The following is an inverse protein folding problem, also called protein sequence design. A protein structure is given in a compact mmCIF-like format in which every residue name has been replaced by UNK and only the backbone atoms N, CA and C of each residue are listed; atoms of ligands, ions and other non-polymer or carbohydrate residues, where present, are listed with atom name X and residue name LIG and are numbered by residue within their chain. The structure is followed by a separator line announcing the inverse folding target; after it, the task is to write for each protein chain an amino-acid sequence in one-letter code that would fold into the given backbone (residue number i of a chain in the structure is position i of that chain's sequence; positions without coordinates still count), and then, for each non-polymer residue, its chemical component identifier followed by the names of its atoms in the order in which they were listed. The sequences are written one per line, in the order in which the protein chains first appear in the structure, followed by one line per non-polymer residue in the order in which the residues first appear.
data_IF_418974463907
#
_entry.id   IF_418974463907
#
_cell.length_a   1.000
_cell.length_b   1.000
_cell.length_c   1.000
_cell.angle_alpha   90.00
_cell.angle_beta   90.00
_cell.angle_gamma   90.00
#
_symmetry.space_group_name_H-M   'P 1'
#
loop_
_entity.id
_entity.type
_entity.pdbx_description
1 polymer ?
#
# COMPACT_ATOMS: atom_id res chain seq x y z
N UNK A 1 -43.07 25.11 8.41
CA UNK A 1 -41.38 25.00 7.53
C UNK A 1 -40.58 24.99 9.15
N UNK A 2 -40.45 23.69 9.96
CA UNK A 2 -39.32 23.88 10.85
C UNK A 2 -38.23 23.63 10.54
N UNK A 3 -37.16 24.76 11.25
CA UNK A 3 -35.85 24.55 11.05
C UNK A 3 -35.17 23.93 12.16
N UNK A 4 -34.78 22.88 11.95
CA UNK A 4 -34.10 22.34 13.10
C UNK A 4 -32.87 22.80 13.33
N UNK A 5 -32.85 23.26 14.94
CA UNK A 5 -31.89 24.12 15.74
C UNK A 5 -30.41 23.62 15.90
N UNK A 6 -30.36 22.43 15.62
CA UNK A 6 -29.16 21.80 15.98
C UNK A 6 -27.95 21.27 14.79
N UNK A 7 -28.31 21.68 13.28
CA UNK A 7 -27.40 21.44 12.32
C UNK A 7 -26.63 22.50 12.40
N UNK A 8 -25.39 22.24 12.95
CA UNK A 8 -24.36 22.85 13.01
C UNK A 8 -23.41 23.02 11.36
N UNK A 9 -23.28 24.40 10.91
CA UNK A 9 -23.23 24.42 9.70
C UNK A 9 -22.05 23.99 9.01
N UNK A 10 -20.94 23.09 9.57
CA UNK A 10 -19.89 22.74 8.47
C UNK A 10 -20.05 20.85 9.17
N UNK A 11 -20.95 20.34 9.86
CA UNK A 11 -20.71 19.14 10.29
C UNK A 11 -20.42 18.26 8.67
N UNK A 12 -21.10 18.03 7.76
CA UNK A 12 -20.76 17.27 6.36
C UNK A 12 -20.32 17.60 5.30
N UNK A 13 -19.69 18.86 5.09
CA UNK A 13 -19.17 19.10 4.03
C UNK A 13 -18.03 18.55 3.64
N UNK A 14 -18.03 17.28 4.17
CA UNK A 14 -16.90 16.44 3.26
C UNK A 14 -17.27 14.64 3.60
N UNK A 15 -18.33 14.83 4.59
CA UNK A 15 -18.72 13.11 4.67
C UNK A 15 -19.23 12.77 3.52
N UNK A 16 -18.46 11.23 2.73
CA UNK A 16 -18.83 10.66 1.56
C UNK A 16 -20.32 9.66 1.39
N UNK A 17 -21.09 10.03 2.36
CA UNK A 17 -22.38 9.55 2.76
C UNK A 17 -22.82 10.77 1.74
N UNK A 18 -22.66 12.00 1.67
CA UNK A 18 -23.17 13.05 0.42
C UNK A 18 -23.08 13.36 -0.68
N UNK A 19 -21.80 12.67 -0.64
CA UNK A 19 -21.76 12.36 -2.53
C UNK A 19 -22.15 11.82 -3.15
N UNK A 20 -22.30 12.47 -4.32
CA UNK A 20 -23.43 11.19 -5.49
C UNK A 20 -22.58 10.04 -5.56
N UNK A 21 -23.51 8.69 -5.96
CA UNK A 21 -23.51 7.41 -5.88
C UNK A 21 -22.25 7.59 -7.08
N UNK A 22 -22.04 8.42 -8.23
CA UNK A 22 -21.01 8.41 -9.27
C UNK A 22 -19.73 8.54 -8.37
N UNK A 23 -20.11 9.93 -8.05
CA UNK A 23 -18.47 11.00 -7.45
C UNK A 23 -18.10 9.27 -6.66
N UNK A 24 -18.63 8.96 -5.37
CA UNK A 24 -17.91 7.57 -4.69
C UNK A 24 -17.71 7.07 -5.49
N UNK A 25 -18.02 6.34 -6.87
CA UNK A 25 -17.37 4.87 -7.46
C UNK A 25 -16.06 5.52 -8.42
N UNK A 26 -16.19 6.85 -8.64
CA UNK A 26 -15.49 7.54 -9.33
C UNK A 26 -14.02 7.66 -8.67
N UNK A 27 -14.40 7.99 -7.47
CA UNK A 27 -13.42 8.17 -5.96
C UNK A 27 -12.27 6.67 -5.98
N UNK A 28 -13.33 5.65 -5.73
CA UNK A 28 -12.65 4.38 -5.07
C UNK A 28 -12.13 3.90 -6.86
N UNK A 29 -12.42 3.72 -7.74
CA UNK A 29 -12.16 3.62 -9.60
C UNK A 29 -10.44 4.19 -9.48
N UNK A 30 -10.28 6.09 -9.02
CA UNK A 30 -8.90 6.10 -9.07
C UNK A 30 -8.29 5.52 -8.09
N UNK A 31 -8.55 5.39 -7.02
CA UNK A 31 -7.85 5.06 -5.59
C UNK A 31 -7.34 3.94 -5.76
N UNK A 32 -7.73 2.84 -6.52
CA UNK A 32 -7.56 1.66 -7.15
C UNK A 32 -6.79 1.21 -8.10
N UNK A 33 -6.62 2.51 -9.13
CA UNK A 33 -5.81 2.55 -9.91
C UNK A 33 -4.66 2.92 -9.62
N UNK A 34 -4.35 4.15 -9.02
CA UNK A 34 -2.83 4.44 -8.27
C UNK A 34 -1.91 3.65 -7.56
N UNK A 35 -3.36 2.63 -6.80
CA UNK A 35 -2.62 1.59 -5.85
C UNK A 35 -2.13 0.80 -7.13
N UNK A 36 -2.58 0.02 -7.96
CA UNK A 36 -2.48 -0.79 -9.12
C UNK A 36 -1.24 -0.45 -9.32
N UNK A 37 -1.11 0.86 -9.85
CA UNK A 37 0.09 1.35 -10.77
C UNK A 37 1.47 1.38 -9.66
N UNK A 38 0.93 1.72 -8.58
CA UNK A 38 2.15 1.95 -6.95
C UNK A 38 2.93 0.76 -7.13
N UNK A 39 2.36 -0.47 -7.00
CA UNK A 39 2.33 -1.96 -7.02
C UNK A 39 3.25 -2.34 -8.29
N UNK A 40 2.60 -2.26 -9.40
CA UNK A 40 3.35 -2.43 -10.76
C UNK A 40 4.79 -1.64 -10.62
N UNK A 41 4.60 -0.49 -10.42
CA UNK A 41 6.16 0.39 -10.51
C UNK A 41 6.78 -0.34 -9.24
N UNK A 42 6.75 -0.86 -7.82
CA UNK A 42 7.73 -1.11 -7.12
C UNK A 42 7.82 -2.22 -7.51
N UNK A 43 7.78 -3.17 -8.38
CA UNK A 43 7.82 -4.83 -8.44
C UNK A 43 8.65 -4.40 -9.17
N UNK A 44 8.43 -3.72 -10.65
CA UNK A 44 9.44 -3.17 -11.68
C UNK A 44 10.66 -3.12 -11.10
N UNK A 45 10.46 -2.32 -10.15
CA UNK A 45 12.10 -1.27 -9.25
C UNK A 45 12.79 -2.63 -8.43
N UNK A 46 11.95 -3.65 -7.97
CA UNK A 46 12.34 -4.70 -7.57
C UNK A 46 13.21 -5.77 -8.07
N UNK A 47 12.53 -5.60 -9.37
CA UNK A 47 13.17 -6.76 -10.32
C UNK A 47 14.40 -6.28 -10.53
N UNK A 48 14.39 -4.90 -10.84
CA UNK A 48 15.58 -4.14 -11.33
C UNK A 48 16.63 -4.67 -10.32
N UNK A 49 16.14 -3.94 -9.01
CA UNK A 49 17.51 -4.15 -8.11
C UNK A 49 17.87 -5.56 -8.15
N UNK A 50 16.90 -6.46 -7.84
CA UNK A 50 17.47 -7.85 -7.33
C UNK A 50 18.56 -8.31 -8.72
N UNK A 51 18.54 -8.03 -9.70
CA UNK A 51 19.54 -8.18 -11.22
C UNK A 51 20.42 -7.14 -10.40
N UNK A 52 20.50 -6.44 -9.91
CA UNK A 52 21.89 -5.44 -9.44
C UNK A 52 22.56 -6.08 -8.52
N UNK A 53 23.85 -5.34 -8.26
CA UNK A 53 25.02 -5.41 -6.80
C UNK A 53 24.31 -5.43 -5.88
N UNK A 54 23.15 -4.65 -5.55
CA UNK A 54 22.77 -3.69 -4.62
C UNK A 54 22.19 -5.13 -3.09
N UNK A 55 21.77 -6.07 -3.90
CA UNK A 55 21.28 -7.43 -2.87
C UNK A 55 22.27 -7.77 -2.11
N UNK A 56 23.88 -8.13 -2.45
CA UNK A 56 25.27 -8.30 -1.77
C UNK A 56 25.51 -7.16 -0.76
N UNK A 57 25.35 -5.95 -1.78
CA UNK A 57 25.95 -5.19 -0.76
C UNK A 57 25.19 -4.72 0.50
N UNK A 58 23.78 -4.57 0.44
CA UNK A 58 22.69 -4.81 1.55
C UNK A 58 23.03 -6.02 2.92
N UNK A 59 23.36 -7.06 1.99
CA UNK A 59 23.32 -7.86 2.82
C UNK A 59 24.55 -7.98 3.68
N UNK A 60 25.48 -7.76 3.04
CA UNK A 60 27.07 -7.38 3.54
C UNK A 60 27.02 -6.48 4.59
N UNK A 61 26.49 -4.83 4.55
CA UNK A 61 25.84 -4.11 5.37
C UNK A 61 25.09 -4.59 6.44
N UNK A 62 24.22 -5.41 6.46
CA UNK A 62 23.24 -5.95 7.22
C UNK A 62 23.74 -6.98 8.52
N UNK A 63 25.13 -7.85 7.67
CA UNK A 63 26.12 -8.78 8.67
C UNK A 63 26.80 -8.20 9.42
N UNK A 64 27.16 -7.02 9.02
CA UNK A 64 27.96 -6.34 9.77
C UNK A 64 27.90 -5.95 11.58
N UNK A 65 26.67 -5.68 11.76
CA UNK A 65 25.83 -5.88 12.91
C UNK A 65 24.69 -5.73 12.98
N UNK A 66 24.31 -6.84 14.54
CA UNK A 66 22.78 -7.48 14.74
C UNK A 66 21.79 -5.88 14.76
N UNK A 67 22.50 -4.58 15.21
CA UNK A 67 21.96 -2.84 15.30
C UNK A 67 21.47 -2.89 13.64
N UNK A 68 22.51 -3.10 12.43
CA UNK A 68 22.14 -2.49 11.21
C UNK A 68 20.80 -2.56 10.67
N UNK A 69 19.60 -3.75 10.83
CA UNK A 69 18.32 -3.84 10.99
C UNK A 69 17.50 -2.61 11.68
N UNK A 70 17.99 -2.01 12.11
CA UNK A 70 17.80 -0.77 13.21
C UNK A 70 17.77 0.49 12.04
N UNK A 71 18.12 0.65 11.20
CA UNK A 71 18.91 1.36 10.34
C UNK A 71 18.09 1.02 9.21
N UNK A 72 17.21 0.15 8.88
CA UNK A 72 16.45 -0.27 7.95
C UNK A 72 15.06 0.33 8.54
N UNK A 73 14.83 0.08 9.55
CA UNK A 73 13.19 -0.24 10.49
C UNK A 73 13.40 2.29 10.80
N UNK A 74 14.59 2.40 10.57
CA UNK A 74 14.50 4.06 10.91
C UNK A 74 14.23 4.55 9.30
N UNK A 75 14.70 4.22 8.50
CA UNK A 75 14.41 4.50 7.49
C UNK A 75 12.96 4.08 6.61
N UNK A 76 12.85 3.16 6.81
CA UNK A 76 10.90 3.16 6.96
C UNK A 76 9.98 4.03 7.26
N UNK A 77 10.51 4.43 8.42
CA UNK A 77 9.56 5.49 9.01
C UNK A 77 10.03 6.44 8.48
N UNK A 78 11.31 7.08 8.50
CA UNK A 78 11.34 8.05 7.99
C UNK A 78 10.78 8.89 6.73
N UNK A 79 10.58 7.78 5.63
CA UNK A 79 10.31 7.91 4.45
C UNK A 79 8.90 7.74 4.53
N UNK A 80 7.73 6.87 5.64
CA UNK A 80 6.82 7.02 5.58
C UNK A 80 6.18 8.29 6.14
N UNK A 81 6.80 8.31 6.87
CA UNK A 81 6.75 10.26 7.45
C UNK A 81 6.61 11.20 6.49
N UNK A 82 7.40 11.24 6.18
CA UNK A 82 7.61 12.39 4.60
C UNK A 82 6.47 11.80 3.76
N UNK A 83 6.39 10.61 3.13
CA UNK A 83 5.43 10.11 2.46
C UNK A 83 3.75 10.99 2.81
N UNK A 84 3.65 10.57 4.16
CA UNK A 84 2.47 10.80 4.83
C UNK A 84 2.42 12.82 4.59
N UNK A 85 3.23 13.16 5.00
CA UNK A 85 3.32 14.75 4.84
C UNK A 85 2.94 15.64 3.76
N UNK A 86 3.24 14.29 2.58
CA UNK A 86 3.08 15.07 0.78
C UNK A 86 1.71 14.54 0.96
N UNK A 87 1.47 13.73 1.15
CA UNK A 87 0.11 13.12 1.08
C UNK A 87 -1.18 13.58 1.65
N UNK A 88 -1.30 14.68 2.22
CA UNK A 88 -1.94 15.43 3.27
C UNK A 88 -2.81 16.37 2.10
N UNK A 89 -3.98 16.03 2.74
CA UNK A 89 -5.29 16.88 1.44
C UNK A 89 -4.95 18.59 1.29
N UNK A 90 -3.95 19.37 2.65
CA UNK A 90 -3.24 20.69 2.07
C UNK A 90 -2.50 21.00 0.89
N UNK A 91 -1.63 19.97 0.46
CA UNK A 91 -0.88 19.91 -0.25
C UNK A 91 -1.22 19.85 -1.58
N UNK A 92 -0.96 20.47 -2.88
CA UNK A 92 -1.22 20.51 -4.17
C UNK A 92 -0.91 19.07 -4.58
N UNK A 93 -1.99 18.76 -5.89
CA UNK A 93 -1.78 17.32 -6.42
C UNK A 93 -0.56 16.99 -7.11
N UNK A 94 0.18 17.71 -7.18
CA UNK A 94 1.95 17.20 -7.95
C UNK A 94 2.55 16.58 -6.98
N UNK A 95 2.46 17.34 -5.62
CA UNK A 95 3.38 16.89 -4.23
C UNK A 95 2.58 15.78 -3.35
N UNK A 96 1.70 15.65 -3.81
CA UNK A 96 0.81 13.69 -3.08
C UNK A 96 1.32 12.82 -4.33
N UNK A 97 1.53 13.09 -5.78
CA UNK A 97 2.23 12.21 -6.53
C UNK A 97 3.61 12.25 -6.28
N UNK A 98 4.55 13.04 -6.17
CA UNK A 98 5.49 12.85 -5.53
C UNK A 98 5.83 12.35 -4.33
N UNK A 99 5.43 12.48 -3.38
CA UNK A 99 5.09 11.64 -2.55
C UNK A 99 4.58 10.03 -2.68
N UNK A 100 3.83 9.67 -3.06
CA UNK A 100 3.57 8.06 -3.66
C UNK A 100 4.79 7.70 -4.57
N UNK A 101 5.61 8.38 -5.41
CA UNK A 101 6.83 8.08 -5.75
C UNK A 101 7.85 7.87 -5.10
N UNK A 102 8.35 8.97 -4.53
CA UNK A 102 8.92 8.44 -3.35
C UNK A 102 8.87 7.24 -2.43
N UNK A 103 7.47 7.00 -1.61
CA UNK A 103 6.95 6.12 -1.36
C UNK A 103 7.58 4.51 -1.82
N UNK A 104 7.03 4.48 -3.11
CA UNK A 104 7.45 3.28 -4.20
C UNK A 104 8.47 3.13 -4.07
N UNK A 105 9.39 4.11 -4.71
CA UNK A 105 11.17 3.58 -4.46
C UNK A 105 11.82 3.11 -3.64
N UNK A 106 11.47 4.34 -2.11
CA UNK A 106 12.10 3.64 -0.66
C UNK A 106 11.64 2.32 -0.38
N UNK A 107 10.09 2.22 -0.51
CA UNK A 107 9.89 0.37 -0.28
C UNK A 107 10.81 -0.31 -1.14
N UNK A 108 10.96 -0.05 -2.72
CA UNK A 108 11.81 -1.14 -3.55
C UNK A 108 12.92 -1.14 -2.26
N UNK A 109 13.74 -0.24 -2.33
CA UNK A 109 15.15 -0.45 -1.84
C UNK A 109 15.37 -1.18 -0.70
N UNK A 110 13.98 -1.15 0.55
CA UNK A 110 13.72 -1.41 1.83
C UNK A 110 13.28 -2.44 1.79
N UNK A 111 12.85 -3.62 0.58
CA UNK A 111 12.16 -4.99 0.54
C UNK A 111 13.37 -5.74 -0.04
N UNK A 112 14.62 -4.97 -0.57
CA UNK A 112 15.36 -5.97 -1.71
C UNK A 112 16.34 -6.83 -0.27
N UNK A 113 16.53 -6.58 0.50
CA UNK A 113 17.43 -6.97 1.98
C UNK A 113 16.10 -8.42 2.24
N UNK A 114 15.22 -8.23 2.58
CA UNK A 114 14.07 -8.42 2.66
C UNK A 114 13.48 -9.97 1.94
N UNK A 115 13.77 -9.74 0.95
CA UNK A 115 13.78 -10.86 -0.39
C UNK A 115 15.03 -11.38 -0.35
N UNK A 116 15.92 -10.42 -0.45
CA UNK A 116 17.26 -11.59 -0.66
C UNK A 116 17.43 -12.86 0.77
N UNK A 117 17.13 -12.01 1.91
CA UNK A 117 16.98 -12.80 2.97
C UNK A 117 16.57 -13.95 2.92
N UNK A 118 14.87 -14.18 2.45
CA UNK A 118 13.92 -14.66 1.99
C UNK A 118 14.46 -15.76 1.35
N UNK A 119 14.75 -15.62 -0.15
CA UNK A 119 15.37 -16.29 -1.14
C UNK A 119 16.46 -17.14 -0.45
N UNK A 120 17.87 -16.66 -0.11
CA UNK A 120 18.83 -17.15 0.63
C UNK A 120 18.89 -18.76 2.12
N UNK A 121 17.97 -17.94 2.94
CA UNK A 121 17.79 -18.44 3.94
C UNK A 121 15.97 -19.16 4.45
N UNK A 122 15.83 -19.42 3.27
CA UNK A 122 14.81 -20.29 2.67
C UNK A 122 14.71 -21.03 1.54
N UNK A 123 13.82 -21.20 1.02
CA UNK A 123 13.69 -21.98 -0.53
C UNK A 123 14.04 -20.75 -1.47
N UNK A 124 15.22 -21.30 -2.92
CA UNK A 124 15.13 -20.39 -3.79
C UNK A 124 13.52 -19.92 -4.65
N UNK A 125 12.53 -21.22 -4.72
CA UNK A 125 11.10 -20.90 -5.41
C UNK A 125 10.12 -20.61 -3.83
N UNK A 126 10.90 -19.88 -3.23
CA UNK A 126 9.88 -19.34 -1.95
C UNK A 126 9.10 -17.78 -2.44
N UNK A 127 9.78 -17.04 -3.42
CA UNK A 127 9.44 -15.74 -4.19
C UNK A 127 8.41 -15.78 -5.14
N UNK A 128 8.57 -16.90 -6.51
CA UNK A 128 7.91 -17.13 -7.51
C UNK A 128 6.62 -18.11 -6.73
N UNK A 129 6.79 -19.07 -5.47
CA UNK A 129 5.43 -19.29 -5.03
C UNK A 129 4.96 -18.31 -4.33
N UNK A 130 5.04 -17.35 -3.64
CA UNK A 130 4.58 -16.42 -2.66
C UNK A 130 4.19 -15.39 -3.96
N UNK A 131 4.64 -14.96 -5.21
CA UNK A 131 4.05 -14.30 -5.78
C UNK A 131 2.86 -14.87 -6.56
N UNK A 132 2.65 -16.14 -7.41
CA UNK A 132 1.76 -16.71 -7.55
C UNK A 132 0.30 -17.17 -6.59
N UNK A 133 0.75 -17.06 -5.22
CA UNK A 133 -0.29 -17.65 -4.60
C UNK A 133 -0.84 -15.78 -4.12
N UNK A 134 0.26 -15.57 -3.99
CA UNK A 134 -0.53 -13.93 -4.00
C UNK A 134 -1.27 -13.48 -5.25
N UNK A 135 -1.23 -13.01 -6.45
CA UNK A 135 -1.86 -13.04 -7.52
C UNK A 135 -2.86 -14.30 -7.71
N UNK A 136 -3.17 -14.80 -7.22
CA UNK A 136 -4.26 -16.36 -7.55
C UNK A 136 -5.35 -15.79 -6.42
N UNK A 137 -4.96 -15.50 -4.95
CA UNK A 137 -5.64 -15.55 -4.30
C UNK A 137 -6.60 -13.89 -4.31
N UNK A 138 -5.76 -12.80 -4.88
CA UNK A 138 -6.56 -12.12 -5.20
C UNK A 138 -7.38 -12.10 -6.70
N UNK A 139 -6.93 -12.47 -7.40
CA UNK A 139 -7.34 -12.65 -8.84
C UNK A 139 -9.10 -13.57 -8.60
N UNK A 140 -8.47 -14.44 -7.65
CA UNK A 140 -9.79 -15.38 -7.38
C UNK A 140 -11.08 -14.65 -7.08
N UNK A 141 -10.63 -13.72 -5.31
CA UNK A 141 -11.37 -13.41 -4.42
C UNK A 141 -12.25 -11.90 -4.90
N UNK A 142 -11.12 -11.33 -6.06
CA UNK A 142 -11.55 -10.30 -6.88
C UNK A 142 -12.67 -10.78 -7.54
N UNK A 143 -12.61 -11.41 -8.40
CA UNK A 143 -13.32 -12.18 -9.70
C UNK A 143 -14.84 -12.71 -9.27
N UNK A 144 -14.70 -13.24 -8.03
CA UNK A 144 -16.05 -13.64 -7.43
C UNK A 144 -16.43 -12.38 -6.95
N UNK A 145 -15.86 -11.53 -6.33
CA UNK A 145 -16.93 -10.00 -5.78
C UNK A 145 -17.82 -9.57 -7.36
N UNK A 146 -16.42 -9.48 -8.50
CA UNK A 146 -16.92 -8.86 -9.70
C UNK A 146 -18.44 -9.76 -10.52
N UNK A 147 -18.05 -11.49 -10.08
CA UNK A 147 -19.03 -12.03 -10.90
C UNK A 147 -20.27 -12.03 -9.77
N UNK A 148 -20.07 -12.50 -8.81
CA UNK A 148 -21.35 -12.52 -7.98
C UNK A 148 -22.30 -11.34 -7.84
N UNK A 149 -21.32 -10.11 -7.53
CA UNK A 149 -22.23 -9.05 -7.08
C UNK A 149 -22.81 -8.80 -6.05
N UNK A 150 -22.13 -9.83 -5.44
CA UNK A 150 -23.18 -10.05 -3.67
C UNK A 150 -22.61 -8.63 -2.60
N UNK A 151 -23.41 -8.08 -1.67
CA UNK A 151 -23.26 -7.61 -0.90
C UNK A 151 -21.90 -8.26 -0.05
N UNK A 152 -21.58 -7.76 0.88
CA UNK A 152 -20.42 -8.90 1.90
C UNK A 152 -20.01 -7.89 2.87
N UNK A 153 -21.10 -6.73 2.85
CA UNK A 153 -21.73 -5.89 4.49
C UNK A 153 -21.73 -6.93 5.62
N UNK A 154 -22.14 -7.64 5.38
CA UNK A 154 -22.12 -9.31 6.81
C UNK A 154 -20.94 -9.46 7.41
N UNK A 155 -19.65 -9.42 6.24
CA UNK A 155 -18.33 -9.89 7.04
C UNK A 155 -17.74 -8.32 7.85
N UNK A 156 -18.93 -7.33 7.64
CA UNK A 156 -17.58 -6.19 8.30
C UNK A 156 -17.28 -6.53 9.82
N UNK A 157 -18.05 -6.65 10.76
CA UNK A 157 -18.23 -7.32 12.03
C UNK A 157 -16.80 -8.62 12.08
N UNK A 158 -16.96 -9.35 11.66
CA UNK A 158 -15.87 -10.54 11.25
C UNK A 158 -14.41 -10.19 10.87
N UNK A 159 -14.69 -8.86 9.91
CA UNK A 159 -13.02 -8.26 9.84
C UNK A 159 -12.85 -7.42 10.38
N UNK A 160 -13.15 -6.89 11.36
CA UNK A 160 -13.30 -5.31 12.23
C UNK A 160 -12.48 -6.55 13.59
N UNK A 161 -12.92 -7.66 14.06
CA UNK A 161 -12.59 -8.70 15.27
C UNK A 161 -11.03 -9.11 14.56
N UNK A 162 -11.39 -9.43 13.62
CA UNK A 162 -10.19 -10.62 12.98
C UNK A 162 -8.87 -9.79 12.91
N UNK A 163 -9.27 -8.53 11.99
CA UNK A 163 -8.50 -7.87 11.94
C UNK A 163 -7.38 -6.90 12.76
N UNK A 164 -8.30 -6.93 14.63
CA UNK A 164 -7.44 -6.63 15.40
C UNK A 164 -6.25 -7.09 15.90
#
# INVERSE_FOLDING_TARGET
MHRNPYASPNAFAGAPVLAEAWERAAFIRKTYLHLGLAILAFTGLECALMVSPLPDMMMKMLSGSGYAWLAVLGVFMLVGWMARAFACSEQPLSMQYIGLGLYVVAQAIIFVPLLTYAIRFSNPDVLPTAAVLTLTLFAGLTGVVLVTRKDFSFLRSLLMVGGF
#
